data_IF_178820695557
#
_entry.id   IF_178820695557
#
_cell.length_a   1.000
_cell.length_b   1.000
_cell.length_c   1.000
_cell.angle_alpha   90.00
_cell.angle_beta   90.00
_cell.angle_gamma   90.00
#
_symmetry.space_group_name_H-M   'P 1'
#
loop_
_entity.id
_entity.type
_entity.pdbx_description
1 polymer ?
#
# COMPACT_ATOMS: atom_id res chain seq x y z
N UNK A 1 -30.73 48.94 -5.58
CA UNK A 1 -32.37 48.14 -5.39
C UNK A 1 -32.24 46.84 -4.73
N UNK A 2 -32.45 46.40 -3.76
CA UNK A 2 -32.96 45.14 -3.34
C UNK A 2 -32.68 43.95 -3.82
N UNK A 3 -32.34 42.99 -2.73
CA UNK A 3 -32.24 43.03 -1.03
C UNK A 3 -31.31 41.56 -0.66
N UNK A 4 -30.88 41.53 0.52
CA UNK A 4 -29.65 39.94 0.43
C UNK A 4 -30.90 39.33 1.28
N UNK A 5 -30.25 38.11 1.80
CA UNK A 5 -30.99 36.72 2.15
C UNK A 5 -31.66 35.50 1.96
N UNK A 6 -30.88 34.15 2.98
CA UNK A 6 -31.31 33.95 4.25
C UNK A 6 -30.10 32.69 4.58
N UNK A 7 -30.08 33.16 5.72
CA UNK A 7 -29.41 31.79 6.12
C UNK A 7 -30.31 31.37 7.48
N UNK A 8 -29.93 29.98 7.20
CA UNK A 8 -31.01 29.27 8.19
C UNK A 8 -31.08 27.71 8.48
N UNK A 9 -30.37 27.94 9.87
CA UNK A 9 -30.15 27.03 11.09
C UNK A 9 -31.21 26.83 11.84
N UNK A 10 -31.83 25.71 11.90
CA UNK A 10 -32.45 25.57 13.18
C UNK A 10 -32.20 24.09 13.42
N UNK A 11 -31.25 23.78 14.69
CA UNK A 11 -32.12 23.59 16.52
C UNK A 11 -33.17 23.36 16.52
N UNK A 12 -33.18 22.13 16.50
CA UNK A 12 -34.28 21.38 17.40
C UNK A 12 -33.59 19.67 18.34
N UNK A 13 -33.41 19.52 18.72
CA UNK A 13 -33.82 19.38 20.15
C UNK A 13 -34.82 19.29 20.41
N UNK A 14 -35.41 17.97 20.34
CA UNK A 14 -36.50 17.28 21.20
C UNK A 14 -36.44 15.54 21.35
N UNK A 15 -37.10 15.13 22.57
CA UNK A 15 -37.27 14.00 22.94
C UNK A 15 -37.01 12.23 22.69
N UNK A 16 -36.49 11.93 23.65
CA UNK A 16 -36.92 11.46 24.82
C UNK A 16 -37.95 10.32 25.08
N UNK A 17 -37.37 9.33 25.14
CA UNK A 17 -37.96 8.03 25.65
C UNK A 17 -38.73 7.16 24.73
N UNK A 18 -38.02 5.90 24.79
CA UNK A 18 -39.20 4.49 24.70
C UNK A 18 -37.57 3.77 24.91
N UNK A 19 -37.29 2.91 26.43
CA UNK A 19 -38.10 1.91 26.92
C UNK A 19 -38.58 0.92 26.32
N UNK A 20 -38.15 -0.17 25.91
CA UNK A 20 -38.58 -1.46 25.68
C UNK A 20 -37.68 -2.63 26.44
N UNK A 21 -37.78 -2.75 27.93
CA UNK A 21 -37.23 -4.26 28.43
C UNK A 21 -38.13 -5.30 27.83
N UNK A 22 -37.20 -6.01 28.26
CA UNK A 22 -37.39 -7.61 27.87
C UNK A 22 -36.46 -8.53 28.25
N UNK A 23 -36.30 -8.60 30.14
CA UNK A 23 -36.20 -9.47 30.53
C UNK A 23 -36.37 -11.01 30.13
N UNK A 24 -35.72 -11.86 30.03
CA UNK A 24 -36.33 -13.15 30.04
C UNK A 24 -36.52 -14.05 31.47
N UNK A 25 -37.25 -14.12 32.10
CA UNK A 25 -37.33 -14.83 33.53
C UNK A 25 -37.22 -16.23 33.36
N UNK A 26 -36.82 -16.82 34.00
CA UNK A 26 -36.53 -18.56 34.87
C UNK A 26 -37.88 -19.29 34.72
N UNK A 27 -38.18 -19.99 34.14
CA UNK A 27 -38.91 -21.07 34.27
C UNK A 27 -39.30 -22.27 35.39
N UNK A 28 -39.97 -21.97 36.17
CA UNK A 28 -40.24 -22.90 37.27
C UNK A 28 -40.57 -24.48 36.72
N UNK A 29 -39.40 -25.31 37.42
CA UNK A 29 -40.21 -26.76 37.77
C UNK A 29 -41.71 -26.69 38.45
N UNK A 30 -42.50 -27.82 38.12
CA UNK A 30 -43.39 -28.67 38.99
C UNK A 30 -43.32 -30.31 38.85
N UNK A 31 -43.68 -30.79 39.93
CA UNK A 31 -43.40 -31.41 40.96
C UNK A 31 -42.74 -32.97 41.37
N UNK A 32 -42.45 -32.81 42.52
CA UNK A 32 -42.35 -34.35 42.96
C UNK A 32 -43.64 -34.98 43.51
N UNK A 33 -43.54 -36.30 43.19
CA UNK A 33 -44.32 -37.58 44.04
C UNK A 33 -43.98 -38.24 44.36
N UNK A 34 -44.29 -39.04 45.21
CA UNK A 34 -43.32 -39.90 45.99
C UNK A 34 -42.58 -41.10 46.30
N UNK A 35 -42.02 -41.57 47.26
CA UNK A 35 -41.27 -43.01 46.99
C UNK A 35 -42.21 -44.21 47.71
N UNK A 36 -41.96 -45.37 46.80
CA UNK A 36 -42.11 -46.94 47.19
C UNK A 36 -41.28 -47.87 46.62
N UNK A 37 -40.41 -48.76 46.69
CA UNK A 37 -40.64 -49.24 47.63
C UNK A 37 -38.78 -50.09 47.74
N UNK A 38 -38.63 -50.70 48.28
CA UNK A 38 -36.99 -51.35 48.45
C UNK A 38 -37.49 -53.23 48.19
N UNK A 39 -36.70 -53.66 47.45
CA UNK A 39 -36.21 -55.58 47.02
C UNK A 39 -35.01 -55.95 47.19
N UNK A 40 -34.46 -56.89 47.59
CA UNK A 40 -32.73 -56.68 47.77
C UNK A 40 -31.80 -57.23 46.95
N UNK A 41 -30.74 -57.16 47.02
CA UNK A 41 -29.71 -57.74 46.64
C UNK A 41 -29.60 -58.66 45.79
N UNK A 42 -28.89 -58.93 44.53
CA UNK A 42 -27.79 -59.40 44.09
C UNK A 42 -26.22 -59.25 43.97
N UNK A 43 -25.52 -60.31 44.70
CA UNK A 43 -23.87 -60.23 44.33
C UNK A 43 -23.28 -60.56 43.24
N UNK A 44 -22.35 -59.89 42.94
CA UNK A 44 -21.30 -59.96 42.18
C UNK A 44 -21.06 -60.18 40.76
N UNK A 45 -20.31 -59.90 40.12
CA UNK A 45 -18.94 -60.10 39.89
C UNK A 45 -18.44 -58.48 39.73
N UNK A 46 -17.03 -58.30 40.14
CA UNK A 46 -16.24 -57.09 39.72
C UNK A 46 -16.06 -56.91 38.48
N UNK A 47 -16.58 -55.81 37.76
CA UNK A 47 -15.81 -55.56 36.49
C UNK A 47 -14.92 -54.65 36.66
N UNK A 48 -13.84 -55.16 35.74
CA UNK A 48 -12.63 -54.27 35.64
C UNK A 48 -12.58 -52.50 35.40
N UNK A 49 -12.07 -51.94 36.27
CA UNK A 49 -11.93 -50.52 36.19
C UNK A 49 -10.78 -50.65 34.88
N UNK A 50 -12.00 -50.13 33.56
CA UNK A 50 -10.66 -49.31 32.30
C UNK A 50 -9.91 -48.04 32.75
N UNK A 51 -9.04 -48.61 33.25
CA UNK A 51 -7.85 -46.95 33.29
C UNK A 51 -8.18 -46.59 31.69
N UNK A 52 -8.96 -44.98 31.80
CA UNK A 52 -9.32 -44.53 30.88
C UNK A 52 -7.48 -43.98 30.73
N UNK A 53 -7.12 -44.49 29.16
CA UNK A 53 -5.76 -44.00 28.75
C UNK A 53 -6.04 -42.28 28.04
N UNK A 54 -5.79 -41.54 28.37
CA UNK A 54 -5.65 -40.38 28.40
C UNK A 54 -4.80 -40.08 26.91
N UNK A 55 -5.56 -40.53 25.95
CA UNK A 55 -5.20 -40.49 24.54
C UNK A 55 -4.39 -38.37 24.64
N UNK A 56 -2.80 -38.47 24.42
CA UNK A 56 -2.58 -37.41 24.83
C UNK A 56 -2.77 -36.60 22.89
N UNK A 57 -3.64 -35.54 23.08
CA UNK A 57 -3.39 -35.11 22.10
C UNK A 57 -2.98 -34.25 21.54
N UNK A 58 -1.63 -34.99 20.18
CA UNK A 58 -1.24 -34.48 19.82
C UNK A 58 -1.15 -32.83 19.49
N UNK A 59 -0.72 -32.08 20.02
CA UNK A 59 -0.22 -30.54 19.98
C UNK A 59 0.10 -30.56 18.86
N UNK A 60 -0.43 -30.51 17.58
CA UNK A 60 0.20 -29.66 16.12
C UNK A 60 1.90 -28.41 16.60
N UNK A 61 2.42 -28.86 16.38
CA UNK A 61 3.52 -27.26 16.42
C UNK A 61 3.00 -26.43 15.91
N UNK A 62 3.09 -25.21 16.84
CA UNK A 62 2.67 -23.64 15.91
C UNK A 62 3.38 -23.86 14.75
N UNK A 63 2.08 -22.65 13.75
CA UNK A 63 3.36 -22.91 12.56
C UNK A 63 4.29 -21.59 12.50
N UNK A 64 5.35 -21.92 11.50
CA UNK A 64 6.59 -20.57 11.93
C UNK A 64 6.29 -20.17 10.18
N UNK A 65 6.49 -18.96 10.50
CA UNK A 65 5.89 -18.02 9.22
C UNK A 65 7.47 -17.70 8.53
N UNK A 66 7.60 -18.43 7.20
CA UNK A 66 8.99 -18.21 6.59
C UNK A 66 8.82 -17.40 5.59
N UNK A 67 9.92 -16.55 4.78
CA UNK A 67 9.61 -15.52 4.00
C UNK A 67 10.79 -16.25 2.18
N UNK A 68 10.06 -16.53 1.53
CA UNK A 68 10.74 -16.68 0.62
C UNK A 68 11.42 -15.40 -0.19
N UNK A 69 12.37 -14.94 -0.41
CA UNK A 69 12.70 -13.91 -1.65
C UNK A 69 11.55 -14.04 -2.80
N UNK A 70 11.64 -13.04 -4.02
CA UNK A 70 10.59 -12.88 -4.69
C UNK A 70 12.07 -12.12 -5.81
N UNK A 71 12.36 -12.77 -6.99
CA UNK A 71 13.24 -12.27 -7.86
C UNK A 71 12.89 -11.34 -8.31
N UNK A 72 11.46 -10.82 -8.82
CA UNK A 72 10.68 -9.89 -9.40
C UNK A 72 10.39 -8.36 -8.75
N UNK A 73 11.37 -8.29 -7.52
CA UNK A 73 11.02 -7.20 -6.77
C UNK A 73 12.40 -6.74 -6.73
N UNK A 74 12.66 -5.09 -6.76
CA UNK A 74 13.90 -4.25 -6.88
C UNK A 74 14.86 -4.65 -6.07
N UNK A 75 15.75 -4.34 -6.24
CA UNK A 75 17.33 -4.41 -5.09
C UNK A 75 16.85 -3.46 -3.89
N UNK A 76 15.82 -2.35 -4.30
CA UNK A 76 15.77 -1.46 -3.15
C UNK A 76 14.90 -1.96 -1.98
N UNK A 77 13.97 -2.23 -2.68
CA UNK A 77 13.15 -3.46 -1.46
C UNK A 77 13.48 -4.85 -1.12
N UNK A 78 14.29 -5.58 -2.02
CA UNK A 78 14.31 -6.18 -0.88
C UNK A 78 16.58 -6.19 -0.16
N UNK A 79 16.96 -5.12 -0.09
CA UNK A 79 17.48 -4.49 0.71
C UNK A 79 16.55 -4.25 2.19
N UNK A 80 15.30 -3.54 1.62
CA UNK A 80 14.57 -3.18 2.42
C UNK A 80 14.08 -4.49 3.82
N UNK A 81 13.88 -5.64 3.58
CA UNK A 81 12.93 -7.02 3.71
C UNK A 81 14.33 -7.36 4.26
N UNK A 82 15.65 -7.39 4.00
CA UNK A 82 16.88 -7.64 5.03
C UNK A 82 17.17 -7.17 6.03
N UNK A 83 16.68 -5.49 6.39
CA UNK A 83 16.49 -5.09 7.64
C UNK A 83 15.76 -5.57 8.62
N UNK A 84 14.82 -6.40 7.89
CA UNK A 84 13.87 -6.79 9.01
C UNK A 84 14.37 -8.38 9.90
N UNK A 85 15.34 -8.94 9.06
CA UNK A 85 15.57 -10.08 9.59
C UNK A 85 15.00 -11.34 9.94
N UNK A 86 13.58 -11.68 8.64
CA UNK A 86 12.60 -12.13 8.49
C UNK A 86 13.46 -13.47 8.21
N UNK A 87 12.55 -14.64 9.01
CA UNK A 87 12.83 -16.27 9.10
C UNK A 87 13.08 -16.97 7.24
N UNK A 88 13.82 -17.37 7.47
CA UNK A 88 14.01 -18.20 6.72
C UNK A 88 13.75 -19.42 6.33
N UNK A 89 12.96 -20.46 5.26
CA UNK A 89 12.39 -21.84 4.96
C UNK A 89 13.82 -22.45 5.38
N UNK A 90 13.73 -23.26 6.24
CA UNK A 90 14.39 -24.62 6.81
C UNK A 90 13.82 -26.03 6.47
N UNK A 91 12.97 -26.44 5.68
CA UNK A 91 11.99 -27.04 5.01
C UNK A 91 11.55 -27.77 6.40
N UNK A 92 10.61 -27.19 7.67
CA UNK A 92 10.15 -27.68 8.40
C UNK A 92 8.25 -27.95 7.95
N UNK A 93 7.76 -29.28 8.63
CA UNK A 93 6.46 -29.46 8.02
C UNK A 93 5.56 -28.45 8.90
N UNK A 94 6.10 -27.64 9.66
CA UNK A 94 5.55 -26.67 10.13
C UNK A 94 5.26 -25.25 9.89
N UNK A 95 6.78 -25.04 8.73
CA UNK A 95 6.32 -23.90 8.25
C UNK A 95 5.55 -23.24 7.07
N UNK A 96 4.74 -22.21 7.35
CA UNK A 96 4.29 -21.13 6.42
C UNK A 96 4.79 -20.64 5.83
N UNK A 97 5.21 -20.80 4.19
CA UNK A 97 5.87 -19.93 3.22
C UNK A 97 5.02 -18.32 2.43
N UNK A 98 5.70 -17.50 3.24
CA UNK A 98 5.18 -16.31 2.61
C UNK A 98 6.52 -15.51 1.45
N UNK A 99 5.53 -14.68 0.62
CA UNK A 99 6.70 -13.78 -0.58
C UNK A 99 6.01 -12.44 -0.53
N UNK A 100 6.18 -11.47 -1.08
CA UNK A 100 5.89 -10.37 -1.08
C UNK A 100 5.32 -10.05 -2.85
N UNK A 101 4.41 -9.53 -2.97
CA UNK A 101 4.05 -9.33 -4.31
C UNK A 101 3.33 -7.98 -4.29
N UNK A 102 3.11 -7.20 -5.37
CA UNK A 102 2.49 -6.00 -5.40
C UNK A 102 0.93 -5.96 -6.00
N UNK A 103 0.23 -5.51 -5.44
CA UNK A 103 -1.48 -4.98 -5.14
C UNK A 103 -2.05 -6.40 -4.96
N UNK A 104 -1.97 -7.25 -3.66
CA UNK A 104 -2.52 -8.45 -3.30
C UNK A 104 -3.44 -8.47 -2.50
N UNK A 105 -3.92 -8.77 -1.72
CA UNK A 105 -5.11 -9.22 -0.59
C UNK A 105 -5.09 -8.71 0.73
N UNK A 106 -3.11 -8.70 0.86
CA UNK A 106 -2.94 -8.56 2.47
C UNK A 106 -1.77 -6.87 2.72
N UNK A 107 -2.10 -6.26 2.21
CA UNK A 107 -1.33 -5.33 2.09
C UNK A 107 -0.53 -4.76 3.81
N UNK A 108 0.92 -4.51 2.92
CA UNK A 108 1.83 -3.98 4.30
C UNK A 108 2.48 -3.22 3.73
N UNK A 109 2.43 -2.23 3.09
CA UNK A 109 2.75 -1.05 3.08
C UNK A 109 2.26 -0.49 1.90
N UNK A 110 3.33 0.55 0.98
CA UNK A 110 3.20 1.34 -0.24
C UNK A 110 4.65 1.02 -0.82
N UNK A 111 5.00 1.01 -2.47
CA UNK A 111 5.92 1.85 -3.11
C UNK A 111 5.35 2.76 -3.81
N UNK A 112 6.03 4.38 -3.84
CA UNK A 112 5.40 5.08 -4.38
C UNK A 112 6.85 5.35 -5.47
N UNK A 113 6.20 5.55 -6.96
CA UNK A 113 6.91 6.46 -8.41
C UNK A 113 6.52 7.43 -8.60
N UNK A 114 7.18 7.62 -9.19
CA UNK A 114 6.88 9.22 -10.07
C UNK A 114 7.13 9.19 -11.35
N UNK A 115 6.28 10.07 -12.16
CA UNK A 115 6.31 10.16 -13.12
C UNK A 115 7.22 11.52 -13.25
N UNK A 116 8.51 11.40 -14.00
CA UNK A 116 9.47 12.29 -14.39
C UNK A 116 9.57 12.82 -15.56
N UNK A 117 10.65 13.92 -15.79
CA UNK A 117 10.64 14.29 -17.03
C UNK A 117 12.19 14.74 -17.38
N UNK A 118 12.92 15.16 -18.36
CA UNK A 118 14.01 16.07 -18.04
C UNK A 118 14.08 17.26 -17.51
N UNK A 119 15.04 17.42 -16.72
CA UNK A 119 14.50 19.07 -15.93
C UNK A 119 14.62 20.11 -16.96
N UNK A 120 15.01 20.51 -17.92
CA UNK A 120 14.30 21.58 -18.50
C UNK A 120 12.52 21.45 -19.41
N UNK A 121 11.99 20.77 -18.97
CA UNK A 121 10.66 20.40 -19.20
C UNK A 121 9.48 21.44 -18.25
N UNK A 122 9.09 22.07 -19.65
CA UNK A 122 7.95 23.39 -19.02
C UNK A 122 7.04 22.64 -18.31
N UNK A 123 6.41 21.74 -18.58
CA UNK A 123 5.23 21.00 -18.12
C UNK A 123 5.59 20.43 -17.01
N UNK A 124 4.22 21.23 -15.95
CA UNK A 124 4.10 20.81 -14.89
C UNK A 124 3.72 19.59 -13.91
N UNK A 125 2.50 19.70 -14.99
CA UNK A 125 1.33 18.60 -14.18
C UNK A 125 0.18 18.25 -15.64
N UNK A 126 0.37 16.81 -14.89
CA UNK A 126 -0.97 15.98 -16.01
C UNK A 126 -1.80 15.11 -15.26
N UNK A 127 -3.04 14.31 -15.98
CA UNK A 127 -4.02 13.90 -15.32
C UNK A 127 -3.82 12.24 -15.09
N UNK A 128 -4.37 11.75 -14.21
CA UNK A 128 -4.04 10.66 -14.10
C UNK A 128 -4.40 9.90 -15.34
N UNK A 129 -6.04 10.21 -16.21
CA UNK A 129 -6.42 10.10 -17.79
C UNK A 129 -5.45 9.94 -18.46
N UNK A 130 -4.74 11.59 -18.43
CA UNK A 130 -3.12 11.19 -19.70
C UNK A 130 -2.26 10.18 -19.19
N UNK A 131 -1.92 10.41 -18.15
CA UNK A 131 -0.79 8.85 -18.27
C UNK A 131 -1.37 7.24 -17.97
N UNK A 132 -2.93 7.11 -18.23
CA UNK A 132 -3.44 5.75 -17.82
C UNK A 132 -3.71 5.80 -19.64
N UNK A 133 -4.29 6.96 -20.11
CA UNK A 133 -4.22 6.78 -21.81
C UNK A 133 -2.60 6.43 -22.75
N UNK A 134 -1.59 7.46 -22.25
CA UNK A 134 -0.09 7.41 -22.52
C UNK A 134 0.02 5.62 -22.55
N UNK A 135 -0.26 4.99 -20.64
CA UNK A 135 0.09 3.76 -20.68
C UNK A 135 -0.23 2.88 -22.00
N UNK A 136 -1.55 3.02 -21.95
CA UNK A 136 -2.66 2.06 -23.06
C UNK A 136 -2.14 2.66 -24.67
N UNK A 137 -1.02 3.43 -25.01
CA UNK A 137 -0.41 3.38 -26.22
C UNK A 137 -1.42 4.55 -26.98
N UNK A 138 -2.12 5.23 -26.14
CA UNK A 138 -3.36 6.52 -26.82
C UNK A 138 -2.52 7.60 -26.14
N UNK A 139 -1.87 8.71 -26.67
CA UNK A 139 -1.07 9.65 -26.28
C UNK A 139 -1.80 10.43 -26.93
N UNK A 140 -2.44 11.36 -26.19
CA UNK A 140 -3.27 12.83 -26.18
C UNK A 140 -2.44 13.90 -26.64
N UNK A 141 -1.05 14.32 -26.67
CA UNK A 141 -0.08 15.41 -27.04
C UNK A 141 1.30 15.09 -27.24
N UNK A 142 1.97 15.50 -27.30
CA UNK A 142 3.93 15.47 -28.18
C UNK A 142 4.25 14.48 -26.92
N UNK A 143 4.08 14.02 -25.79
CA UNK A 143 4.96 13.30 -25.58
C UNK A 143 4.22 11.37 -25.68
N UNK A 144 4.70 10.48 -26.29
CA UNK A 144 4.21 9.83 -27.25
C UNK A 144 5.18 8.52 -26.61
N UNK A 145 6.02 8.36 -25.76
CA UNK A 145 6.99 7.25 -24.98
C UNK A 145 6.97 7.65 -23.69
N UNK A 146 6.79 6.81 -22.60
CA UNK A 146 7.12 6.16 -21.62
C UNK A 146 7.93 5.28 -21.05
N UNK A 147 9.10 5.56 -20.72
CA UNK A 147 10.39 4.98 -20.16
C UNK A 147 10.20 3.95 -18.92
N UNK A 148 10.68 2.92 -18.50
CA UNK A 148 10.43 2.31 -17.89
C UNK A 148 11.86 0.95 -17.57
N UNK A 149 12.09 1.00 -16.07
CA UNK A 149 12.85 -0.23 -15.63
C UNK A 149 12.30 -1.52 -15.93
N UNK A 150 12.59 -2.74 -16.52
CA UNK A 150 12.20 -3.61 -16.20
C UNK A 150 11.85 -4.34 -14.96
N UNK A 151 12.67 -4.11 -13.97
CA UNK A 151 12.63 -4.54 -12.88
C UNK A 151 11.45 -3.75 -12.38
N UNK A 152 10.51 -2.69 -12.81
CA UNK A 152 10.36 -2.18 -12.09
C UNK A 152 8.58 -2.08 -12.78
N UNK A 153 9.10 -2.87 -14.14
CA UNK A 153 7.48 -2.92 -15.30
C UNK A 153 5.94 -3.91 -14.18
N UNK A 154 7.01 -4.85 -13.63
CA UNK A 154 5.79 -5.91 -12.73
C UNK A 154 4.99 -4.48 -11.85
N UNK A 155 5.51 -3.44 -11.57
CA UNK A 155 4.61 -3.04 -10.22
C UNK A 155 3.96 -2.22 -10.62
N UNK A 156 4.05 -1.26 -11.68
CA UNK A 156 3.36 -0.61 -12.56
C UNK A 156 2.00 -1.28 -13.28
N UNK A 157 2.92 -2.10 -13.68
CA UNK A 157 1.54 -3.45 -14.60
C UNK A 157 0.41 -3.66 -13.08
N UNK A 158 0.57 -3.61 -12.05
CA UNK A 158 -0.16 -4.23 -10.84
C UNK A 158 -1.47 -3.62 -10.77
N UNK A 159 -0.93 -1.89 -10.83
CA UNK A 159 -1.97 -0.89 -10.85
C UNK A 159 -2.76 -0.20 -12.15
N UNK A 160 -1.60 -0.36 -12.88
CA UNK A 160 -2.53 0.47 -14.58
C UNK A 160 -3.09 -1.05 -15.49
N UNK A 161 -2.69 -2.05 -15.26
CA UNK A 161 -2.75 -3.34 -16.15
C UNK A 161 -1.55 -3.29 -17.32
N UNK A 162 -1.86 -4.13 -17.90
CA UNK A 162 -0.89 -4.10 -19.42
C UNK A 162 -0.59 -3.02 -19.93
N UNK A 163 0.70 -2.80 -20.44
CA UNK A 163 1.20 -1.77 -21.41
C UNK A 163 0.85 -1.83 -22.75
N UNK A 164 0.42 -0.70 -23.37
CA UNK A 164 0.48 -0.44 -24.79
C UNK A 164 1.87 -0.25 -25.69
N UNK A 165 1.60 0.16 -26.90
CA UNK A 165 3.30 0.10 -27.57
C UNK A 165 4.00 1.69 -27.46
N UNK A 166 3.41 2.46 -26.07
CA UNK A 166 3.74 3.14 -26.22
C UNK A 166 5.23 3.34 -24.80
N UNK A 167 4.82 2.20 -24.22
CA UNK A 167 5.97 1.81 -23.26
C UNK A 167 7.07 1.19 -23.67
N UNK A 168 7.95 1.61 -23.39
CA UNK A 168 9.87 0.55 -23.53
C UNK A 168 10.39 0.60 -22.17
N UNK A 169 10.80 -0.84 -22.11
CA UNK A 169 11.53 -1.15 -21.10
C UNK A 169 13.03 -0.71 -21.52
N UNK A 170 13.92 -0.02 -20.31
CA UNK A 170 14.97 -0.26 -20.69
C UNK A 170 16.35 -0.37 -19.30
N UNK A 171 17.27 -0.51 -19.46
CA UNK A 171 18.28 -0.79 -18.28
C UNK A 171 18.13 0.46 -17.72
N UNK A 172 17.65 0.13 -16.01
CA UNK A 172 17.66 1.39 -14.51
C UNK A 172 18.90 2.69 -15.36
N UNK A 173 20.12 2.55 -15.49
CA UNK A 173 20.87 3.12 -15.91
C UNK A 173 20.88 3.93 -17.16
N UNK A 174 20.42 3.43 -18.15
CA UNK A 174 19.63 4.16 -19.35
C UNK A 174 18.88 5.03 -19.39
N UNK A 175 17.79 5.29 -18.24
CA UNK A 175 16.92 5.70 -18.70
C UNK A 175 16.87 7.72 -18.28
N UNK A 176 18.21 7.71 -17.92
CA UNK A 176 18.13 9.19 -17.53
C UNK A 176 18.81 9.74 -18.89
N UNK A 177 19.37 8.84 -19.13
CA UNK A 177 19.97 9.65 -20.39
C UNK A 177 19.44 9.41 -21.85
N UNK A 178 18.36 8.23 -21.82
CA UNK A 178 17.49 8.04 -22.99
C UNK A 178 16.35 9.15 -22.99
N UNK A 179 15.74 9.39 -21.77
CA UNK A 179 14.38 10.17 -21.78
C UNK A 179 15.00 12.07 -21.83
N UNK A 180 16.50 12.32 -21.65
CA UNK A 180 17.16 13.53 -22.23
C UNK A 180 17.47 13.08 -23.84
N UNK A 181 18.00 12.24 -24.47
CA UNK A 181 18.17 12.29 -26.28
C UNK A 181 17.20 12.11 -26.72
N UNK A 182 16.40 11.15 -26.05
CA UNK A 182 15.27 11.24 -27.09
C UNK A 182 13.71 11.99 -26.60
N UNK A 183 13.54 12.33 -28.05
CA UNK A 183 12.22 13.25 -28.09
C UNK A 183 10.99 12.76 -27.29
N UNK A 184 10.12 13.63 -27.04
CA UNK A 184 9.21 13.09 -26.27
C UNK A 184 8.66 12.07 -25.66
N UNK A 185 9.86 11.81 -24.49
CA UNK A 185 10.12 10.45 -24.13
C UNK A 185 10.22 11.11 -22.35
N UNK A 186 9.53 10.23 -21.49
CA UNK A 186 9.15 10.80 -19.81
C UNK A 186 9.41 9.56 -19.58
N UNK A 187 9.63 9.24 -18.13
CA UNK A 187 10.04 7.99 -17.21
C UNK A 187 9.24 7.64 -15.84
N UNK A 188 8.64 6.61 -15.38
CA UNK A 188 8.53 6.28 -14.18
C UNK A 188 9.52 5.62 -13.57
N UNK A 189 9.93 6.08 -12.85
CA UNK A 189 10.99 5.82 -11.59
C UNK A 189 10.48 5.21 -10.33
N UNK A 190 11.29 4.89 -9.96
CA UNK A 190 10.70 4.51 -7.83
C UNK A 190 11.52 6.11 -7.54
N UNK A 191 10.45 5.84 -6.22
CA UNK A 191 11.33 7.48 -5.32
C UNK A 191 12.81 7.47 -4.89
N UNK A 192 13.26 6.23 -4.75
CA UNK A 192 14.54 6.90 -4.20
C UNK A 192 15.49 6.88 -5.66
N UNK A 193 14.91 6.69 -6.95
CA UNK A 193 15.99 7.24 -8.06
C UNK A 193 16.06 8.32 -8.54
N UNK A 194 15.28 9.15 -7.37
CA UNK A 194 14.77 10.62 -7.94
C UNK A 194 16.05 11.51 -7.52
N UNK A 195 16.55 12.25 -8.42
CA UNK A 195 17.89 12.71 -8.36
C UNK A 195 17.83 14.32 -9.70
N UNK A 196 18.48 14.63 -9.06
CA UNK A 196 18.39 16.52 -9.60
C UNK A 196 17.86 16.68 -11.01
N UNK A 197 19.01 15.95 -11.89
CA UNK A 197 18.53 16.14 -13.59
C UNK A 197 17.18 15.93 -13.97
N UNK A 198 16.04 14.83 -13.10
CA UNK A 198 15.11 14.96 -13.06
C UNK A 198 13.97 15.92 -13.06
N UNK A 199 12.98 16.10 -13.60
CA UNK A 199 11.94 16.87 -13.16
C UNK A 199 11.04 16.21 -13.02
N UNK A 200 10.19 15.57 -11.71
CA UNK A 200 8.91 15.28 -11.11
C UNK A 200 8.10 16.13 -11.73
N UNK A 201 7.42 15.34 -12.40
CA UNK A 201 5.58 15.83 -13.01
C UNK A 201 4.72 15.58 -12.13
N UNK A 202 3.84 16.35 -11.68
CA UNK A 202 2.50 16.45 -10.46
C UNK A 202 1.73 15.84 -11.61
N UNK A 203 0.85 14.72 -10.73
CA UNK A 203 -0.20 14.23 -11.26
C UNK A 203 -1.22 14.60 -10.21
N UNK A 204 -2.48 14.85 -10.95
CA UNK A 204 -3.48 15.82 -10.10
C UNK A 204 -3.26 16.38 -9.12
N UNK A 205 -2.44 16.96 -9.02
CA UNK A 205 -1.77 18.35 -8.00
C UNK A 205 -1.13 17.28 -7.13
N UNK A 206 -1.17 15.94 -7.38
CA UNK A 206 -0.08 15.32 -6.21
C UNK A 206 1.47 15.07 -6.69
N UNK A 207 2.63 15.19 -6.01
CA UNK A 207 3.96 15.20 -6.67
C UNK A 207 4.52 14.14 -4.96
N UNK A 208 5.77 13.35 -5.43
CA UNK A 208 6.32 12.09 -4.39
C UNK A 208 6.89 13.74 -3.70
N UNK A 209 7.46 14.18 -3.93
CA UNK A 209 8.59 15.20 -3.10
C UNK A 209 7.63 16.66 -2.94
N UNK A 210 6.98 16.58 -2.69
CA UNK A 210 5.83 17.45 -1.88
C UNK A 210 5.60 17.20 -0.46
N UNK A 211 5.63 17.92 0.89
CA UNK A 211 5.14 17.48 1.64
C UNK A 211 3.75 17.54 2.44
N UNK A 212 2.76 17.77 1.66
CA UNK A 212 1.04 17.82 1.62
C UNK A 212 1.09 16.27 0.64
N UNK A 213 2.14 15.65 0.29
CA UNK A 213 2.30 14.17 -0.72
C UNK A 213 0.92 13.19 -0.06
N UNK A 214 -0.36 13.17 -0.79
CA UNK A 214 -1.28 12.40 -0.22
C UNK A 214 -1.23 10.86 -1.23
N UNK A 215 -0.51 9.81 -0.65
CA UNK A 215 0.07 8.91 -0.97
C UNK A 215 -1.38 8.09 -1.76
N UNK A 216 -2.76 8.16 -0.77
CA UNK A 216 -3.74 7.41 -1.23
C UNK A 216 -4.17 8.07 -2.33
N UNK A 217 -4.23 9.19 -2.81
CA UNK A 217 -4.63 10.03 -3.86
C UNK A 217 -3.84 9.74 -5.49
N UNK A 218 -2.68 9.34 -4.91
CA UNK A 218 -1.69 9.05 -5.99
C UNK A 218 -1.47 7.92 -6.70
N UNK A 219 -2.31 7.98 -8.18
CA UNK A 219 -1.74 7.30 -9.24
C UNK A 219 -0.57 5.88 -8.92
N UNK A 220 0.45 6.32 -9.36
CA UNK A 220 1.53 5.84 -8.91
C UNK A 220 2.08 5.23 -7.72
N UNK A 221 1.22 5.20 -6.73
CA UNK A 221 1.63 4.81 -5.35
C UNK A 221 1.02 3.10 -5.58
N UNK A 222 1.98 1.95 -5.46
CA UNK A 222 1.65 0.45 -5.64
C UNK A 222 1.82 0.00 -4.25
N UNK A 223 0.51 -0.64 -3.93
CA UNK A 223 0.32 -1.80 -2.61
C UNK A 223 1.30 -2.40 -2.64
N UNK A 224 1.57 -3.15 -1.75
CA UNK A 224 2.81 -4.27 -1.18
C UNK A 224 1.94 -5.21 -0.28
N UNK A 225 1.69 -6.02 -0.91
CA UNK A 225 1.03 -6.95 0.01
C UNK A 225 2.27 -8.78 0.37
N UNK A 226 1.73 -9.17 1.39
CA UNK A 226 1.94 -10.80 1.71
C UNK A 226 1.02 -11.71 0.73
N UNK A 227 2.00 -12.78 0.35
CA UNK A 227 1.21 -13.68 -0.29
C UNK A 227 1.49 -15.17 0.08
N UNK A 228 0.58 -16.36 0.04
CA UNK A 228 1.20 -17.62 0.46
C UNK A 228 2.27 -17.92 -0.89
N UNK A 229 3.06 -18.47 -0.54
CA UNK A 229 3.45 -19.27 -1.59
C UNK A 229 3.09 -20.27 -2.17
N UNK A 230 2.13 -21.10 -1.36
CA UNK A 230 0.90 -22.10 -1.96
C UNK A 230 -0.25 -20.90 -2.61
N UNK A 231 -0.70 -21.51 -3.37
CA UNK A 231 -1.62 -20.99 -3.99
C UNK A 231 -2.70 -21.47 -3.68
N UNK A 232 -3.23 -22.09 -2.69
CA UNK A 232 -4.77 -22.62 -2.26
C UNK A 232 -4.50 -22.02 -0.54
N UNK A 233 -4.30 -21.86 -0.38
CA UNK A 233 -3.96 -20.77 1.37
C UNK A 233 -4.12 -19.69 1.06
N UNK A 234 -5.51 -19.35 1.57
CA UNK A 234 -5.34 -17.72 2.43
C UNK A 234 -4.53 -17.23 3.35
N UNK A 235 -3.27 -16.59 3.37
CA UNK A 235 -2.46 -16.13 4.39
C UNK A 235 -3.38 -15.50 5.37
N UNK A 236 -3.62 -15.77 6.53
CA UNK A 236 -3.55 -15.48 7.69
C UNK A 236 -2.28 -14.60 8.23
N UNK A 237 -2.48 -13.19 7.49
CA UNK A 237 -1.47 -12.85 8.78
C UNK A 237 -1.20 -12.86 10.13
N UNK A 238 -0.41 -13.00 10.52
CA UNK A 238 -0.37 -13.01 11.99
C UNK A 238 0.15 -11.43 13.10
N UNK A 239 0.09 -11.44 14.13
CA UNK A 239 -0.13 -10.23 14.80
C UNK A 239 1.42 -9.38 14.67
N UNK A 240 1.71 -10.36 14.03
CA UNK A 240 3.68 -9.78 14.14
C UNK A 240 3.94 -8.98 13.07
N UNK A 241 3.06 -9.69 12.18
CA UNK A 241 3.34 -9.36 10.70
C UNK A 241 2.52 -7.97 10.04
N UNK A 242 1.53 -7.88 10.82
CA UNK A 242 0.72 -6.64 10.98
C UNK A 242 1.47 -5.61 11.00
N UNK A 243 2.79 -5.51 11.66
CA UNK A 243 3.94 -4.34 12.15
C UNK A 243 4.45 -4.05 11.45
N UNK A 244 4.51 -4.98 10.35
CA UNK A 244 5.30 -4.68 8.76
C UNK A 244 4.87 -3.42 8.28
N UNK A 245 5.93 -2.65 7.98
CA UNK A 245 4.80 -1.44 6.56
C UNK A 245 6.44 -0.97 5.58
N UNK A 246 6.35 -1.70 4.70
CA UNK A 246 7.65 -1.26 3.31
C UNK A 246 7.01 -0.09 2.40
N UNK A 247 7.95 0.76 2.83
CA UNK A 247 7.67 2.19 2.02
C UNK A 247 9.42 2.38 1.60
N UNK A 248 9.41 3.27 0.41
CA UNK A 248 10.48 3.81 -0.08
C UNK A 248 10.22 5.60 0.09
N UNK A 249 9.44 6.12 0.60
CA UNK A 249 8.52 6.82 0.61
C UNK A 249 8.76 7.39 2.55
N UNK A 250 9.61 8.49 2.91
CA UNK A 250 9.31 8.56 4.48
C UNK A 250 8.93 10.43 4.48
N UNK A 251 7.85 10.66 4.71
CA UNK A 251 7.69 12.25 4.72
C UNK A 251 8.27 12.87 5.99
N UNK A 252 8.51 12.33 7.05
CA UNK A 252 9.64 12.95 7.59
C UNK A 252 10.75 13.34 7.26
N UNK A 253 11.28 12.71 6.50
CA UNK A 253 12.78 12.95 5.40
C UNK A 253 12.86 13.74 4.67
N UNK A 254 11.27 14.39 4.25
CA UNK A 254 11.51 15.39 3.28
C UNK A 254 11.69 16.75 3.66
N UNK A 255 13.19 17.42 3.16
CA UNK A 255 13.13 18.92 3.58
C UNK A 255 13.30 19.64 2.38
N UNK A 256 12.59 20.76 2.40
CA UNK A 256 12.32 21.93 1.81
C UNK A 256 13.53 22.75 1.65
N UNK A 257 14.20 23.37 0.40
CA UNK A 257 15.24 24.52 0.81
C UNK A 257 14.19 25.23 -0.53
N UNK A 258 14.20 26.51 -0.07
CA UNK A 258 14.28 27.94 -0.97
C UNK A 258 15.56 28.76 -1.12
N UNK A 259 15.94 28.61 -2.24
CA UNK A 259 17.21 29.17 -3.02
C UNK A 259 16.89 30.24 -3.69
N UNK A 260 17.51 31.37 -2.81
CA UNK A 260 16.81 32.75 -3.66
C UNK A 260 18.50 32.76 -4.21
N UNK A 261 18.15 33.29 -5.96
CA UNK A 261 19.53 33.10 -6.54
C UNK A 261 19.81 34.74 -6.92
N UNK A 262 20.77 35.36 -6.10
CA UNK A 262 21.08 36.56 -6.50
C UNK A 262 21.67 36.96 -7.88
N UNK A 263 21.55 35.53 -8.89
CA UNK A 263 21.61 35.66 -10.56
C UNK A 263 20.11 35.96 -11.50
N UNK A 264 19.05 35.84 -10.72
CA UNK A 264 18.11 36.09 -11.00
C UNK A 264 17.65 37.75 -10.88
N UNK A 265 18.12 38.50 -9.13
CA UNK A 265 18.17 39.44 -9.34
C UNK A 265 18.60 40.81 -9.92
N UNK A 266 20.26 39.89 -10.69
CA UNK A 266 21.45 40.05 -11.24
C UNK A 266 20.41 40.66 -13.13
N UNK A 267 20.27 39.46 -13.49
CA UNK A 267 19.35 39.25 -14.68
C UNK A 267 18.26 40.12 -15.00
N UNK A 268 17.64 40.15 -13.88
CA UNK A 268 16.39 41.78 -13.66
C UNK A 268 16.78 42.84 -13.89
N UNK A 269 17.74 43.27 -12.94
CA UNK A 269 18.57 44.42 -13.14
C UNK A 269 19.27 45.05 -14.22
N UNK A 270 19.95 43.71 -14.48
CA UNK A 270 20.33 44.18 -15.96
C UNK A 270 19.75 44.32 -17.09
N UNK A 271 18.59 43.70 -17.13
CA UNK A 271 16.81 43.96 -18.10
C UNK A 271 16.75 45.02 -17.65
N UNK A 272 16.70 45.92 -16.12
CA UNK A 272 15.74 46.86 -15.90
C UNK A 272 16.77 47.99 -16.28
N UNK A 273 18.42 48.22 -16.39
CA UNK A 273 18.86 49.10 -16.57
C UNK A 273 19.11 49.00 -17.93
N UNK A 274 18.87 47.85 -19.00
CA UNK A 274 19.02 47.89 -20.48
C UNK A 274 17.49 48.86 -20.97
N UNK A 275 16.55 48.53 -20.52
CA UNK A 275 15.56 49.58 -20.49
C UNK A 275 15.44 50.84 -20.18
N UNK A 276 15.43 51.32 -19.31
CA UNK A 276 16.21 52.87 -18.86
C UNK A 276 16.79 53.12 -19.61
N UNK A 277 17.84 52.73 -20.37
CA UNK A 277 19.26 53.25 -20.80
C UNK A 277 20.08 54.00 -20.28
N UNK A 278 20.55 52.98 -18.88
CA UNK A 278 21.10 53.38 -18.09
C UNK A 278 22.63 52.68 -17.99
N UNK A 279 23.30 51.94 -19.06
CA UNK A 279 24.29 51.60 -19.60
C UNK A 279 25.07 52.27 -20.16
#
# INVERSE_FOLDING_TARGET
>A
MYKPKIITFPFALYFILSLFACQAAPTLTPPTEPPAKATPTQTAPTEVEIAQEFTATATSPAPVYVHKPNLDLSDAFNKLIETQNLAKPQGNPNEIVFTFEFSGSNPIGSWVYALVAPFPTVVEEVSSTWLQNLWQGQPEDAISTLIISEIDLPAIISILGEPGDSIQTLPKEQLLETAWTTQNTWAVIPFEEIQPRWKVITINGQSPIHKDFAADQYTLNVPVSAASVEEDEELSLPPEMTTLHFSNLDSNKITTVMLTGVTALVRATAVGMDQRGVL
#
